data_IF_772170243789
#
_entry.id   IF_772170243789
#
_cell.length_a   1.000
_cell.length_b   1.000
_cell.length_c   1.000
_cell.angle_alpha   90.00
_cell.angle_beta   90.00
_cell.angle_gamma   90.00
#
_symmetry.space_group_name_H-M   'P 1'
#
loop_
_entity.id
_entity.type
_entity.pdbx_description
1 polymer ?
#
# COMPACT_ATOMS: atom_id res chain seq x y z
N UNK A 1 28.47 -33.38 -25.73
CA UNK A 1 27.36 -32.56 -24.80
C UNK A 1 26.24 -34.09 -24.14
N UNK A 2 26.74 -34.18 -23.17
CA UNK A 2 25.51 -35.42 -22.89
C UNK A 2 24.06 -35.31 -22.98
N UNK A 3 23.76 -35.86 -23.39
CA UNK A 3 21.91 -35.71 -23.43
C UNK A 3 21.68 -36.25 -22.08
N UNK A 4 20.50 -35.40 -21.34
CA UNK A 4 19.94 -35.44 -20.20
C UNK A 4 19.28 -36.76 -20.43
N UNK A 5 19.02 -37.27 -19.49
CA UNK A 5 18.06 -38.88 -19.59
C UNK A 5 16.37 -38.11 -19.57
N UNK A 6 16.03 -39.21 -19.54
CA UNK A 6 14.14 -38.93 -19.86
C UNK A 6 13.57 -38.93 -17.89
N UNK A 7 14.09 -38.96 -17.39
CA UNK A 7 14.05 -39.30 -16.05
C UNK A 7 14.57 -37.48 -15.54
N UNK A 8 15.07 -37.04 -15.98
CA UNK A 8 15.66 -35.99 -15.24
C UNK A 8 15.02 -34.86 -16.24
N UNK A 9 14.73 -34.72 -17.65
CA UNK A 9 13.50 -33.82 -17.98
C UNK A 9 12.31 -33.83 -17.33
N UNK A 10 11.85 -35.62 -17.00
CA UNK A 10 10.61 -35.28 -15.94
C UNK A 10 10.27 -35.38 -14.65
N UNK A 11 11.57 -34.65 -14.22
CA UNK A 11 11.68 -33.88 -12.86
C UNK A 11 12.01 -32.47 -13.00
N UNK A 12 12.32 -31.88 -13.87
CA UNK A 12 12.40 -30.61 -14.19
C UNK A 12 10.86 -29.81 -14.71
N UNK A 13 10.47 -31.27 -15.26
CA UNK A 13 8.74 -30.67 -15.85
C UNK A 13 8.24 -30.50 -14.44
N UNK A 14 8.62 -31.33 -13.50
CA UNK A 14 7.73 -31.57 -12.20
C UNK A 14 7.89 -30.21 -11.40
N UNK A 15 9.30 -29.57 -11.35
CA UNK A 15 9.70 -28.96 -10.19
C UNK A 15 8.85 -27.29 -11.23
N UNK A 16 9.22 -27.08 -12.64
CA UNK A 16 8.94 -25.53 -13.03
C UNK A 16 7.09 -25.84 -13.12
N UNK A 17 6.57 -27.04 -13.00
CA UNK A 17 4.90 -27.28 -12.95
C UNK A 17 4.28 -26.92 -11.60
N UNK A 18 5.35 -27.20 -10.48
CA UNK A 18 4.91 -27.04 -9.15
C UNK A 18 5.34 -25.83 -8.41
N UNK A 19 6.32 -24.96 -9.20
CA UNK A 19 6.16 -23.51 -8.95
C UNK A 19 5.72 -22.64 -9.48
N UNK A 20 5.36 -23.12 -10.77
CA UNK A 20 3.44 -22.16 -11.63
C UNK A 20 2.67 -22.53 -10.98
N UNK A 21 2.27 -23.72 -9.95
CA UNK A 21 1.33 -23.48 -9.36
C UNK A 21 1.12 -23.27 -7.95
N UNK A 22 2.46 -22.91 -7.42
CA UNK A 22 2.32 -22.74 -6.03
C UNK A 22 2.68 -20.71 -6.67
N UNK A 23 2.56 -20.42 -7.76
CA UNK A 23 2.84 -19.06 -8.11
C UNK A 23 1.70 -18.40 -8.37
N UNK A 24 0.57 -19.62 -9.18
CA UNK A 24 -0.83 -19.37 -9.38
C UNK A 24 -1.66 -19.19 -7.93
N UNK A 25 -1.25 -20.28 -7.04
CA UNK A 25 -2.08 -19.92 -5.55
C UNK A 25 -1.38 -18.90 -4.94
N UNK A 26 -0.07 -18.44 -5.00
CA UNK A 26 -0.14 -16.89 -4.31
C UNK A 26 -0.71 -15.86 -4.59
N UNK A 27 -1.47 -16.02 -6.22
CA UNK A 27 -2.67 -15.19 -6.73
C UNK A 27 -3.65 -15.01 -6.46
N UNK A 28 -3.89 -15.48 -5.63
CA UNK A 28 -5.52 -16.50 -5.12
C UNK A 28 -5.46 -16.25 -3.74
N UNK A 29 -4.62 -16.03 -2.71
CA UNK A 29 -4.68 -15.91 -1.25
C UNK A 29 -4.64 -13.98 -1.28
N UNK A 30 -5.69 -13.96 -0.16
CA UNK A 30 -5.99 -12.68 0.13
C UNK A 30 -4.84 -12.06 1.36
N UNK A 31 -3.71 -11.88 1.18
CA UNK A 31 -2.72 -11.11 2.34
C UNK A 31 -3.48 -10.20 3.50
N UNK A 32 -3.93 -9.67 3.30
CA UNK A 32 -5.02 -8.36 3.77
C UNK A 32 -4.93 -8.80 5.45
N UNK A 33 -5.05 -10.06 5.64
CA UNK A 33 -5.27 -10.17 7.27
C UNK A 33 -4.13 -10.30 8.15
N UNK A 34 -2.92 -11.15 7.08
CA UNK A 34 -2.00 -11.48 7.61
C UNK A 34 -0.99 -9.71 7.50
N UNK A 35 -0.91 -8.92 6.17
CA UNK A 35 -0.52 -7.78 6.35
C UNK A 35 -0.75 -6.94 7.24
N UNK A 36 -2.19 -6.84 7.70
CA UNK A 36 -2.66 -5.59 8.76
C UNK A 36 -2.16 -6.35 10.54
N UNK A 37 -1.48 -7.40 10.40
CA UNK A 37 -0.92 -7.31 11.96
C UNK A 37 0.86 -7.23 11.80
N UNK A 38 1.21 -6.31 10.78
CA UNK A 38 2.09 -6.30 10.54
C UNK A 38 2.72 -4.66 10.49
N UNK A 39 3.82 -3.89 10.74
CA UNK A 39 4.08 -2.51 11.32
C UNK A 39 4.72 -2.57 9.61
N UNK A 40 5.22 -1.14 9.22
CA UNK A 40 5.87 -0.64 8.32
C UNK A 40 7.29 -0.85 8.29
N UNK A 41 7.87 -0.38 9.39
CA UNK A 41 9.23 -0.77 9.80
C UNK A 41 9.62 -2.27 9.55
N UNK A 42 8.91 -3.14 10.17
CA UNK A 42 9.83 -4.79 9.92
C UNK A 42 9.68 -4.90 8.38
N UNK A 43 8.17 -4.92 7.56
CA UNK A 43 8.04 -4.91 6.33
C UNK A 43 9.23 -4.46 5.65
N UNK A 44 9.42 -2.66 5.72
CA UNK A 44 10.97 -2.27 5.50
C UNK A 44 11.75 -2.60 5.42
N UNK A 45 12.44 -3.27 6.49
CA UNK A 45 13.32 -3.98 6.89
C UNK A 45 13.80 -5.77 5.99
N UNK A 46 12.62 -6.01 5.92
CA UNK A 46 12.94 -7.27 4.85
C UNK A 46 12.65 -7.23 3.78
N UNK A 47 12.05 -5.90 2.99
CA UNK A 47 12.03 -5.48 1.56
C UNK A 47 13.84 -4.91 0.92
N UNK A 48 14.31 -3.98 2.04
CA UNK A 48 15.74 -3.66 1.83
C UNK A 48 16.53 -5.02 2.33
N UNK A 49 16.39 -5.76 3.21
CA UNK A 49 17.05 -6.92 3.24
C UNK A 49 17.06 -7.90 1.89
N UNK A 50 15.67 -8.00 1.53
CA UNK A 50 15.68 -8.37 0.00
C UNK A 50 16.28 -7.92 -1.30
N UNK A 51 17.22 -6.48 -1.07
CA UNK A 51 17.43 -6.26 -1.98
C UNK A 51 16.63 -5.24 -3.20
N UNK A 52 15.06 -4.79 -2.67
CA UNK A 52 14.29 -4.25 -3.03
C UNK A 52 14.19 -2.60 -2.86
N UNK A 53 14.07 -1.64 -3.93
CA UNK A 53 14.38 -0.20 -4.19
C UNK A 53 13.04 0.43 -4.09
N UNK A 54 12.97 1.54 -3.87
CA UNK A 54 11.68 2.72 -4.38
C UNK A 54 10.28 2.13 -3.79
N UNK A 55 10.19 1.66 -2.38
CA UNK A 55 9.22 1.05 -1.77
C UNK A 55 8.73 1.66 -1.11
N UNK A 56 9.03 2.80 -0.44
CA UNK A 56 8.56 3.34 0.58
C UNK A 56 8.25 5.17 -0.48
N UNK A 57 6.68 5.24 -0.31
CA UNK A 57 6.14 6.41 0.01
C UNK A 57 6.88 8.01 0.28
N UNK A 58 6.68 8.92 -0.14
CA UNK A 58 7.47 9.86 0.44
C UNK A 58 6.79 10.58 1.82
N UNK A 59 7.93 10.58 2.84
CA UNK A 59 7.28 11.25 4.11
C UNK A 59 6.09 12.39 4.02
N UNK A 60 6.12 13.07 3.36
CA UNK A 60 5.01 14.30 3.08
C UNK A 60 3.57 13.78 3.20
N UNK A 61 3.56 11.97 2.62
CA UNK A 61 2.19 11.45 3.06
C UNK A 61 1.99 11.20 4.76
N UNK A 62 1.54 11.42 5.34
CA UNK A 62 1.03 11.35 6.61
C UNK A 62 -0.07 10.99 6.85
N UNK A 63 -0.80 10.59 7.84
CA UNK A 63 -2.44 10.64 8.22
C UNK A 63 -2.83 11.77 8.71
N UNK A 64 -3.61 12.18 7.84
CA UNK A 64 -4.42 13.67 8.25
C UNK A 64 -5.92 13.49 9.22
N UNK A 65 -6.21 12.25 9.57
CA UNK A 65 -7.36 11.93 10.31
C UNK A 65 -6.56 10.84 11.17
N UNK A 66 -7.95 9.60 11.48
CA UNK A 66 -7.35 8.92 12.58
C UNK A 66 -6.08 7.62 12.26
N UNK A 67 -5.10 7.83 12.77
CA UNK A 67 -3.54 7.22 12.98
C UNK A 67 -4.09 5.62 12.60
N UNK A 68 -4.87 5.28 11.34
CA UNK A 68 -5.19 3.44 12.10
C UNK A 68 -4.19 2.96 10.98
N UNK A 69 -3.57 1.40 10.96
CA UNK A 69 -2.75 0.82 9.98
C UNK A 69 -4.33 0.25 8.91
N UNK A 70 -3.91 0.60 7.72
CA UNK A 70 -4.37 0.18 6.73
C UNK A 70 -3.76 -0.63 5.66
N UNK A 71 -4.36 -1.85 5.33
CA UNK A 71 -3.44 -2.56 4.23
C UNK A 71 -4.73 -3.63 3.85
N UNK A 72 -3.99 -3.50 2.35
CA UNK A 72 -4.55 -4.34 1.48
C UNK A 72 -4.17 -4.17 0.11
N UNK A 73 -4.79 -4.95 -1.21
CA UNK A 73 -4.36 -4.62 -2.70
C UNK A 73 -5.11 -3.07 -2.87
N UNK A 74 -3.96 -2.59 -3.55
CA UNK A 74 -4.29 -1.29 -4.13
C UNK A 74 -5.22 -0.81 -5.43
N UNK A 75 -6.20 0.08 -5.12
CA UNK A 75 -6.93 0.84 -6.62
C UNK A 75 -6.13 2.27 -6.60
N UNK A 76 -5.55 1.88 -8.01
CA UNK A 76 -5.05 3.27 -8.63
C UNK A 76 -5.90 4.50 -9.08
N UNK A 77 -6.04 5.35 -9.53
CA UNK A 77 -6.39 6.58 -9.12
C UNK A 77 -5.28 7.61 -10.12
N UNK A 78 -5.27 8.02 -11.18
CA UNK A 78 -4.57 9.75 -11.36
C UNK A 78 -5.40 10.34 -11.75
N UNK A 79 -5.11 11.77 -11.70
CA UNK A 79 -5.09 12.85 -12.14
C UNK A 79 -4.51 13.77 -12.68
N UNK A 80 -4.72 14.43 -13.18
CA UNK A 80 -4.42 16.04 -13.39
C UNK A 80 -5.08 16.91 -13.33
N UNK A 81 -4.06 18.45 -13.41
CA UNK A 81 -4.91 19.73 -13.17
C UNK A 81 -5.33 19.86 -14.75
N UNK A 82 -6.47 20.33 -14.83
CA UNK A 82 -6.95 20.95 -15.85
C UNK A 82 -7.87 22.28 -15.86
N UNK A 83 -7.35 23.13 -16.26
CA UNK A 83 -7.55 24.46 -15.63
C UNK A 83 -8.95 25.06 -16.47
N UNK A 84 -10.04 25.73 -16.07
CA UNK A 84 -11.24 25.96 -16.79
C UNK A 84 -12.19 24.40 -17.21
N UNK A 85 -11.75 23.16 -16.65
CA UNK A 85 -12.83 22.37 -17.08
C UNK A 85 -14.32 22.67 -16.71
N UNK A 86 -14.81 21.67 -16.87
CA UNK A 86 -16.41 21.84 -17.31
C UNK A 86 -16.59 21.15 -15.66
N UNK A 87 -17.29 22.43 -14.67
CA UNK A 87 -18.29 21.59 -13.24
C UNK A 87 -18.57 20.37 -13.45
N UNK A 88 -19.72 20.01 -14.29
CA UNK A 88 -20.42 18.95 -14.54
C UNK A 88 -19.22 17.77 -15.15
N UNK A 89 -18.09 18.37 -15.64
CA UNK A 89 -17.48 16.73 -16.23
C UNK A 89 -16.45 16.48 -15.19
N UNK A 90 -16.26 17.67 -14.35
CA UNK A 90 -15.13 17.00 -13.25
C UNK A 90 -16.07 16.25 -11.93
N UNK A 91 -17.31 16.61 -12.09
CA UNK A 91 -17.85 16.12 -10.93
C UNK A 91 -18.17 14.20 -11.29
N UNK A 92 -18.51 14.45 -12.45
CA UNK A 92 -18.80 13.39 -13.49
C UNK A 92 -18.08 12.13 -13.11
N UNK A 93 -16.75 12.74 -13.64
CA UNK A 93 -15.29 11.96 -13.61
C UNK A 93 -14.77 11.45 -12.26
N UNK A 94 -15.43 12.56 -11.30
CA UNK A 94 -15.36 12.35 -10.20
C UNK A 94 -15.73 11.21 -8.93
N UNK A 95 -17.37 11.24 -9.14
CA UNK A 95 -18.04 9.93 -9.21
C UNK A 95 -18.11 8.71 -9.74
N UNK A 96 -17.63 8.86 -10.86
CA UNK A 96 -17.42 7.79 -11.50
C UNK A 96 -16.16 7.25 -11.08
N UNK A 97 -15.18 8.05 -10.77
CA UNK A 97 -14.17 7.15 -9.64
C UNK A 97 -14.87 6.39 -8.45
N UNK A 98 -15.31 7.00 -7.87
CA UNK A 98 -16.27 6.48 -6.38
C UNK A 98 -17.05 5.07 -7.08
N UNK A 99 -17.86 5.17 -8.09
CA UNK A 99 -18.49 4.12 -8.52
C UNK A 99 -17.71 2.89 -8.37
N UNK A 100 -16.69 3.29 -9.15
CA UNK A 100 -15.43 2.10 -9.31
C UNK A 100 -14.77 1.54 -8.11
N UNK A 101 -14.69 2.47 -7.41
CA UNK A 101 -13.29 1.99 -5.99
C UNK A 101 -14.14 0.91 -5.99
N UNK A 102 -12.92 -0.05 -5.45
CA UNK A 102 -13.37 -1.74 -5.14
C UNK A 102 -13.41 -2.29 -3.91
N UNK A 103 -14.45 -2.98 -3.12
CA UNK A 103 -14.26 -3.15 -1.79
C UNK A 103 -12.95 -3.90 -1.68
N UNK A 104 -12.89 -3.74 0.05
CA UNK A 104 -11.29 -4.40 0.58
C UNK A 104 -10.23 -4.03 -0.01
N UNK A 105 -10.02 -2.93 -1.15
CA UNK A 105 -8.74 -2.13 -2.04
C UNK A 105 -8.47 -0.77 -0.76
N UNK A 106 -6.85 -0.56 -0.78
CA UNK A 106 -7.02 1.10 -0.55
C UNK A 106 -6.73 1.70 -2.02
N UNK A 107 -7.67 2.78 -2.08
CA UNK A 107 -7.46 3.95 -2.48
C UNK A 107 -6.12 4.70 -2.60
N UNK A 108 -5.82 4.71 -3.41
CA UNK A 108 -4.07 5.53 -3.71
C UNK A 108 -3.85 6.35 -5.29
N UNK A 109 -3.95 7.68 -4.81
CA UNK A 109 -4.41 8.97 -5.27
C UNK A 109 -3.19 9.50 -6.01
N UNK A 110 -2.67 9.16 -7.21
CA UNK A 110 -1.83 9.98 -7.56
C UNK A 110 -2.23 11.49 -8.16
N UNK A 111 -2.04 12.42 -7.54
CA UNK A 111 -2.49 14.10 -7.91
C UNK A 111 -1.91 14.62 -8.61
N UNK A 112 -1.27 14.64 -8.94
CA UNK A 112 -0.55 15.39 -9.80
C UNK A 112 -0.68 16.70 -9.59
N UNK A 113 -0.75 17.61 -8.34
CA UNK A 113 -1.63 18.63 -7.84
C UNK A 113 -0.65 18.78 -6.61
N UNK A 114 -1.00 20.13 -6.01
CA UNK A 114 -0.72 20.43 -4.17
C UNK A 114 -1.54 21.78 -3.93
N UNK A 115 -2.54 22.08 -4.80
CA UNK A 115 -3.02 23.29 -4.28
C UNK A 115 -5.14 22.98 -4.00
N UNK A 116 -5.46 21.65 -4.59
CA UNK A 116 -7.07 21.65 -4.54
C UNK A 116 -6.99 20.11 -3.11
N UNK A 117 -8.36 19.57 -2.84
CA UNK A 117 -8.50 18.44 -2.08
C UNK A 117 -9.14 17.86 -2.82
N UNK A 118 -8.60 16.19 -2.73
CA UNK A 118 -8.23 15.08 -3.68
C UNK A 118 -9.68 14.20 -2.45
N UNK A 119 -9.99 14.62 -1.53
CA UNK A 119 -10.29 13.84 -0.92
C UNK A 119 -11.54 14.86 0.89
N UNK A 120 -13.16 14.21 0.82
CA UNK A 120 -13.72 14.88 1.61
C UNK A 120 -14.76 14.15 2.13
N UNK A 121 -15.57 14.61 3.10
CA UNK A 121 -16.32 14.09 3.62
C UNK A 121 -17.37 13.08 2.80
N UNK A 122 -18.60 13.49 2.06
CA UNK A 122 -18.99 12.34 1.31
C UNK A 122 -18.30 11.18 0.63
N UNK A 123 -16.95 11.70 -0.36
CA UNK A 123 -16.57 10.51 -0.81
C UNK A 123 -15.56 9.86 0.31
N UNK A 124 -15.18 10.04 1.54
CA UNK A 124 -15.12 9.62 2.34
C UNK A 124 -15.98 8.20 3.01
N UNK A 125 -17.31 8.87 3.27
CA UNK A 125 -18.45 8.38 3.19
C UNK A 125 -19.20 7.07 2.51
N UNK A 126 -18.60 7.33 0.93
CA UNK A 126 -19.12 6.92 0.00
C UNK A 126 -17.48 5.28 0.16
N UNK A 127 -16.99 6.05 0.19
CA UNK A 127 -15.94 4.50 -0.10
C UNK A 127 -15.73 3.79 0.87
N UNK A 128 -16.35 4.28 2.66
CA UNK A 128 -16.37 3.71 3.80
C UNK A 128 -17.46 2.85 3.78
N UNK A 129 -18.44 3.36 3.09
CA UNK A 129 -19.80 2.29 2.92
C UNK A 129 -19.40 1.04 1.88
N UNK A 130 -18.51 1.63 0.96
CA UNK A 130 -18.05 0.43 -0.21
C UNK A 130 -17.34 -0.90 -0.07
N UNK A 131 -17.11 -0.77 1.73
CA UNK A 131 -15.79 -1.29 2.21
C UNK A 131 -14.38 -0.83 1.71
N UNK A 132 -13.85 -0.12 1.20
CA UNK A 132 -12.70 0.58 0.90
C UNK A 132 -11.70 1.01 2.50
N UNK A 133 -10.58 0.27 2.96
CA UNK A 133 -9.88 0.05 3.98
C UNK A 133 -9.66 1.49 4.51
N UNK A 134 -8.77 2.53 3.36
CA UNK A 134 -8.76 3.80 3.87
C UNK A 134 -8.14 4.22 2.29
N UNK A 135 -7.45 5.60 2.44
CA UNK A 135 -7.40 6.31 1.35
C UNK A 135 -5.75 7.12 1.36
N UNK A 136 -5.20 6.89 0.34
CA UNK A 136 -3.55 7.94 0.07
C UNK A 136 -3.65 8.35 -1.09
N UNK A 137 -3.71 9.66 -0.60
CA UNK A 137 -3.61 10.60 -1.58
C UNK A 137 -2.40 11.44 -1.98
N UNK A 138 -1.93 11.82 -2.67
CA UNK A 138 -0.58 12.44 -3.29
C UNK A 138 -1.23 13.81 -3.39
N UNK A 139 -1.80 14.56 -2.25
CA UNK A 139 -2.31 15.79 -2.51
C UNK A 139 -3.01 16.08 -1.36
N UNK A 140 -4.00 16.75 -1.22
CA UNK A 140 -4.72 17.47 -0.32
C UNK A 140 -5.82 16.65 -0.20
N UNK A 141 -6.60 17.29 1.01
CA UNK A 141 -7.72 16.33 1.82
C UNK A 141 -8.53 17.93 2.42
N UNK A 142 -9.83 18.08 2.09
CA UNK A 142 -11.10 18.25 3.36
C UNK A 142 -11.81 17.94 4.05
N UNK A 143 -12.59 18.86 4.97
CA UNK A 143 -13.68 17.99 5.77
C UNK A 143 -13.02 17.28 6.91
N UNK A 144 -11.84 17.40 7.09
CA UNK A 144 -10.72 16.88 7.89
C UNK A 144 -11.54 16.12 9.36
N UNK A 145 -12.12 17.20 9.90
CA UNK A 145 -12.98 16.62 11.28
C UNK A 145 -14.40 15.60 11.00
N UNK A 146 -14.99 15.47 9.95
CA UNK A 146 -16.00 14.66 9.46
C UNK A 146 -15.32 13.05 9.32
N UNK A 147 -13.87 12.93 8.58
CA UNK A 147 -13.20 12.12 8.15
C UNK A 147 -12.80 11.66 9.65
N UNK A 148 -12.52 12.27 10.82
CA UNK A 148 -12.05 11.98 11.66
C UNK A 148 -13.45 11.50 12.81
N UNK A 149 -14.90 11.92 12.21
CA UNK A 149 -15.64 11.21 13.27
C UNK A 149 -16.00 10.35 13.03
N UNK A 150 -16.15 10.41 11.82
CA UNK A 150 -16.35 8.69 11.08
C UNK A 150 -15.07 7.33 10.89
N UNK A 151 -14.25 7.91 11.59
CA UNK A 151 -12.99 7.11 11.63
C UNK A 151 -12.38 6.50 10.80
N UNK A 152 -12.66 7.36 9.09
CA UNK A 152 -12.13 7.03 8.32
C UNK A 152 -10.61 7.33 8.12
N UNK A 153 -9.25 6.26 7.73
CA UNK A 153 -8.33 6.45 7.64
C UNK A 153 -8.21 7.13 6.33
N UNK A 154 -7.24 8.48 6.32
CA UNK A 154 -6.92 9.02 4.80
C UNK A 154 -5.26 9.55 5.30
N UNK A 155 -4.66 9.28 4.25
CA UNK A 155 -3.47 9.77 4.09
C UNK A 155 -3.29 11.32 3.62
N UNK A 156 -2.53 11.65 3.59
CA UNK A 156 -2.21 12.81 2.70
C UNK A 156 -1.24 14.00 3.02
N UNK A 157 -0.89 15.21 1.65
CA UNK A 157 -0.11 15.81 2.12
C UNK A 157 -0.46 16.94 2.79
N UNK A 158 -1.52 17.42 2.62
CA UNK A 158 -2.39 18.55 3.51
C UNK A 158 -3.76 18.98 3.55
N UNK A 159 -4.18 19.84 4.16
CA UNK A 159 -5.32 20.38 4.30
C UNK A 159 -6.00 21.44 3.64
N UNK A 160 -6.09 21.63 3.05
CA UNK A 160 -6.80 22.80 2.38
C UNK A 160 -8.57 22.90 2.12
N UNK A 161 -9.68 23.99 1.99
CA UNK A 161 -10.67 23.63 1.90
C UNK A 161 -10.91 23.72 0.53
N UNK A 162 -10.03 24.26 -0.32
CA UNK A 162 -10.20 24.42 -1.82
C UNK A 162 -10.64 23.22 -2.59
N UNK A 163 -11.79 23.30 -3.43
CA UNK A 163 -12.49 22.07 -3.96
C UNK A 163 -11.49 21.36 -5.33
N UNK A 164 -11.47 20.64 -6.14
CA UNK A 164 -11.17 19.97 -7.56
C UNK A 164 -11.75 20.82 -8.74
N UNK A 165 -13.19 21.71 -8.51
CA UNK A 165 -14.60 21.39 -9.56
C UNK A 165 -13.71 22.65 -10.34
N UNK A 166 -14.12 22.30 -11.51
CA UNK A 166 -13.01 22.87 -12.70
C UNK A 166 -11.80 23.19 -12.99
N UNK A 167 -11.26 22.57 -12.14
CA UNK A 167 -9.64 22.34 -11.71
C UNK A 167 -8.92 20.97 -11.90
N UNK A 168 -9.30 20.59 -11.27
CA UNK A 168 -8.85 19.04 -11.05
C UNK A 168 -9.67 17.89 -12.06
N UNK A 169 -9.02 16.83 -12.73
CA UNK A 169 -10.30 15.62 -12.88
C UNK A 169 -8.98 14.23 -13.12
N UNK A 170 -10.11 13.68 -12.79
CA UNK A 170 -9.59 11.86 -12.94
C UNK A 170 -9.39 11.93 -14.15
N UNK A 171 -8.28 11.41 -14.16
CA UNK A 171 -7.72 11.26 -15.87
C UNK A 171 -7.67 9.61 -16.17
N UNK A 172 -7.43 8.56 -15.38
CA UNK A 172 -7.24 7.16 -15.44
C UNK A 172 -7.42 6.94 -14.27
N UNK A 173 -7.89 5.35 -14.20
CA UNK A 173 -8.63 4.59 -13.01
C UNK A 173 -7.62 2.69 -13.19
N UNK A 174 -7.29 2.45 -12.01
CA UNK A 174 -6.34 1.06 -12.68
C UNK A 174 -5.52 0.78 -13.12
N UNK A 175 -4.78 1.80 -13.17
CA UNK A 175 -3.50 2.04 -14.38
C UNK A 175 -2.68 2.18 -13.31
N UNK A 176 -1.08 2.11 -13.90
CA UNK A 176 0.02 2.31 -12.94
C UNK A 176 0.21 3.42 -12.86
N UNK A 177 0.58 3.72 -11.35
CA UNK A 177 0.88 5.03 -11.23
C UNK A 177 2.39 5.64 -10.07
N UNK A 178 2.66 7.21 -9.98
CA UNK A 178 3.51 7.10 -9.83
C UNK A 178 3.91 8.03 -8.48
N UNK A 179 4.09 8.10 -7.45
CA UNK A 179 4.46 8.79 -6.59
C UNK A 179 6.01 8.89 -6.20
N UNK A 180 6.50 10.12 -6.14
CA UNK A 180 7.82 10.34 -5.70
C UNK A 180 8.35 9.63 -6.78
N UNK A 181 9.56 8.51 -5.90
CA UNK A 181 10.35 7.35 -6.91
C UNK A 181 9.41 6.70 -6.97
N UNK A 182 8.58 6.17 -6.18
CA UNK A 182 7.76 4.77 -6.12
C UNK A 182 6.84 4.41 -7.42
N UNK A 183 7.14 3.28 -8.19
CA UNK A 183 5.93 3.00 -8.88
C UNK A 183 4.95 1.88 -8.11
N UNK A 184 3.22 2.27 -8.40
CA UNK A 184 2.43 1.72 -7.72
C UNK A 184 1.63 0.95 -9.01
N UNK A 185 1.39 -0.54 -9.17
CA UNK A 185 0.49 -0.98 -9.93
C UNK A 185 -0.87 -1.36 -9.27
N UNK A 186 -1.62 -1.65 -10.31
CA UNK A 186 -3.37 -1.90 -9.56
C UNK A 186 -2.51 -3.52 -9.21
N UNK A 187 -3.62 -3.37 -8.28
CA UNK A 187 -3.08 -5.12 -6.91
C UNK A 187 -2.02 -5.18 -6.30
N UNK A 188 -1.00 -3.92 -6.08
CA UNK A 188 -0.31 -4.36 -5.51
C UNK A 188 -0.59 -3.92 -3.90
N UNK A 189 0.30 -4.75 -3.15
CA UNK A 189 0.12 -4.60 -1.69
C UNK A 189 0.56 -2.96 -1.34
N UNK A 190 -0.94 -2.49 -0.42
CA UNK A 190 0.01 -1.41 0.60
C UNK A 190 -0.12 -1.62 1.89
N UNK A 191 0.70 -1.19 2.51
CA UNK A 191 1.00 -0.92 4.02
C UNK A 191 1.16 0.36 4.42
N UNK A 192 0.06 0.76 5.57
CA UNK A 192 0.30 2.07 6.03
C UNK A 192 0.25 1.68 7.69
N UNK A 193 0.82 2.84 7.98
CA UNK A 193 0.40 3.15 9.55
C UNK A 193 1.29 4.74 9.94
N UNK A 194 1.40 5.06 11.11
CA UNK A 194 1.78 6.38 11.58
C UNK A 194 3.06 6.73 11.11
N UNK A 195 3.99 5.60 11.04
CA UNK A 195 5.55 6.06 10.46
C UNK A 195 5.44 5.80 8.50
N UNK A 196 4.36 5.32 8.22
CA UNK A 196 4.38 5.83 6.92
C UNK A 196 3.92 4.91 5.86
N UNK A 197 3.88 5.11 4.46
CA UNK A 197 3.42 3.88 3.77
C UNK A 197 4.79 3.41 2.85
N UNK A 198 4.17 2.00 2.73
CA UNK A 198 4.87 0.86 2.05
C UNK A 198 4.02 0.46 0.90
N UNK A 199 4.20 -0.18 0.06
CA UNK A 199 4.03 -0.63 -1.45
C UNK A 199 5.34 -1.64 -1.69
N UNK A 200 3.99 -2.84 -1.22
CA UNK A 200 4.71 -4.67 -1.77
C UNK A 200 3.73 -4.61 -3.28
N UNK A 201 4.95 -5.24 -3.93
CA UNK A 201 5.16 -5.66 -5.71
C UNK A 201 3.92 -6.94 -5.36
N UNK A 202 2.90 -6.96 -6.31
CA UNK A 202 2.10 -8.03 -5.71
C UNK A 202 2.66 -9.44 -6.32
N UNK A 203 3.39 -9.67 -7.32
CA UNK A 203 4.22 -10.72 -7.32
C UNK A 203 5.20 -11.45 -6.06
N UNK A 204 5.62 -10.27 -5.46
CA UNK A 204 6.57 -10.64 -4.12
C UNK A 204 5.68 -10.47 -2.68
N UNK A 205 4.74 -10.46 -3.05
CA UNK A 205 3.90 -9.81 -1.99
C UNK A 205 3.96 -10.79 -0.60
N UNK A 206 3.34 -12.03 -1.05
CA UNK A 206 3.08 -13.36 0.04
C UNK A 206 4.94 -13.92 0.16
N UNK A 207 5.62 -13.41 -0.04
CA UNK A 207 7.12 -13.92 0.33
C UNK A 207 7.25 -12.78 1.20
N UNK A 208 7.01 -11.52 1.13
CA UNK A 208 7.78 -10.46 1.81
C UNK A 208 7.11 -10.59 3.17
N UNK A 209 5.65 -10.96 3.31
CA UNK A 209 4.33 -11.45 4.15
C UNK A 209 4.69 -11.89 5.22
N UNK A 210 5.16 -13.16 4.56
CA UNK A 210 5.87 -14.19 5.45
C UNK A 210 7.24 -13.88 5.71
N UNK A 211 7.98 -13.80 5.05
CA UNK A 211 9.22 -13.13 6.08
C UNK A 211 9.45 -11.67 6.67
N UNK A 212 8.30 -11.35 6.69
CA UNK A 212 8.19 -10.30 8.03
C UNK A 212 7.25 -11.12 8.67
N UNK A 213 6.42 -11.69 8.57
CA UNK A 213 5.56 -12.32 10.10
C UNK A 213 7.09 -13.47 11.18
N UNK A 214 7.87 -13.81 10.35
CA UNK A 214 9.11 -14.44 10.77
C UNK A 214 9.64 -14.00 11.64
N UNK A 215 10.12 -12.24 10.98
CA UNK A 215 10.98 -11.51 11.51
C UNK A 215 10.21 -10.57 12.79
N UNK A 216 9.08 -10.38 12.49
CA UNK A 216 8.36 -10.23 14.17
C UNK A 216 8.74 -10.77 15.74
N UNK A 217 8.45 -12.29 15.29
CA UNK A 217 8.66 -13.79 15.93
C UNK A 217 10.21 -13.24 16.66
N UNK A 218 11.46 -13.18 15.73
CA UNK A 218 12.26 -13.04 16.21
C UNK A 218 12.55 -11.24 17.14
N UNK A 219 12.58 -10.49 16.65
CA UNK A 219 11.88 -8.83 17.55
C UNK A 219 11.49 -9.80 19.06
N UNK A 220 10.80 -10.04 18.82
CA UNK A 220 9.65 -9.92 20.18
C UNK A 220 10.59 -11.02 21.18
N UNK A 221 11.69 -12.23 20.72
CA UNK A 221 12.90 -12.56 21.22
C UNK A 221 14.03 -11.55 22.02
N UNK A 222 14.24 -10.76 20.95
CA UNK A 222 15.03 -9.54 21.28
C UNK A 222 14.98 -8.78 22.27
N UNK A 223 13.79 -8.58 22.21
CA UNK A 223 12.76 -7.78 23.06
C UNK A 223 12.68 -8.17 24.48
N UNK A 224 12.57 -9.04 24.34
CA UNK A 224 12.43 -9.98 25.81
C UNK A 224 13.73 -9.94 26.18
N UNK A 225 15.38 -10.46 25.97
CA UNK A 225 16.28 -10.14 26.25
C UNK A 225 16.85 -8.78 26.93
N UNK A 226 16.32 -7.62 26.06
CA UNK A 226 16.90 -6.60 26.04
C UNK A 226 16.52 -5.85 27.49
N UNK A 227 14.54 -6.53 27.71
CA UNK A 227 14.41 -6.06 29.23
C UNK A 227 14.72 -7.02 30.28
N UNK A 228 15.04 -8.00 30.00
CA UNK A 228 15.63 -8.85 30.74
C UNK A 228 16.88 -8.71 31.64
N UNK A 229 17.15 -7.22 30.77
CA UNK A 229 18.95 -6.44 31.15
C UNK A 229 19.63 -7.22 30.47
N UNK A 230 19.63 -7.61 28.88
CA UNK A 230 20.91 -8.07 27.94
C UNK A 230 21.32 -6.73 27.75
N UNK A 231 22.86 -6.80 27.71
CA UNK A 231 22.93 -5.80 26.56
C UNK A 231 22.59 -5.42 25.46
N UNK A 232 22.71 -4.15 24.27
CA UNK A 232 22.13 -4.58 23.21
C UNK A 232 23.03 -4.84 22.33
N UNK A 233 24.10 -4.74 22.70
CA UNK A 233 25.30 -5.00 21.89
C UNK A 233 25.75 -6.61 21.59
N UNK A 234 25.22 -7.42 23.02
CA UNK A 234 25.23 -8.53 22.93
C UNK A 234 24.19 -9.13 22.60
N UNK A 235 22.53 -8.55 22.63
CA UNK A 235 21.60 -8.75 22.04
C UNK A 235 21.80 -9.33 20.50
N UNK A 236 23.03 -8.07 19.66
CA UNK A 236 22.91 -8.27 18.59
C UNK A 236 23.76 -8.91 17.95
N UNK A 237 24.69 -9.64 18.84
CA UNK A 237 25.86 -10.19 18.39
C UNK A 237 25.37 -11.47 18.35
N UNK A 238 23.82 -11.75 19.39
CA UNK A 238 23.29 -13.36 19.69
C UNK A 238 22.48 -13.58 18.33
N UNK A 239 21.52 -12.42 18.20
CA UNK A 239 20.42 -12.52 17.40
C UNK A 239 20.55 -12.19 15.57
N UNK A 240 21.64 -11.71 15.70
CA UNK A 240 22.17 -10.97 14.06
C UNK A 240 21.40 -10.41 13.76
N UNK A 241 20.34 -9.60 14.51
CA UNK A 241 19.64 -8.57 14.69
C UNK A 241 19.44 -7.60 15.23
N UNK A 242 18.72 -5.91 15.35
CA UNK A 242 18.37 -5.02 16.45
C UNK A 242 17.44 -4.27 15.96
#
# INVERSE_FOLDING_TARGET
MPKRSPLEMARAATSDARGAADLLRGATEDLTPRLSKLYTGVVHDVMRAMGLKDFTLPHTLHPVTVARTIAGPVFTVRGKVTPKADPHETLLAWTGFLSKAKSGHVVVIAANDDEVAHMGELSGETLMRKGVPGVVADGGVRDVEFLIEMAFPVYARYATPRDIVGYWMVDAMDVPIKIGPVSVAPHDYLLADRDGIIVLPRNRAAEIVSAAGAAVGTESQIRTAILSGMDPQEAYLKYGKF
#
